data_IF_375512253262
#
_entry.id   IF_375512253262
#
_cell.length_a   1.000
_cell.length_b   1.000
_cell.length_c   1.000
_cell.angle_alpha   90.00
_cell.angle_beta   90.00
_cell.angle_gamma   90.00
#
_symmetry.space_group_name_H-M   'P 1'
#
loop_
_entity.id
_entity.type
_entity.pdbx_description
1 polymer ?
#
# COMPACT_ATOMS: atom_id res chain seq x y z
N UNK A 1 15.96 5.40 11.35
CA UNK A 1 17.20 6.86 9.99
C UNK A 1 17.71 6.07 8.88
N UNK A 2 18.37 4.79 9.19
CA UNK A 2 18.74 3.79 8.00
C UNK A 2 17.39 3.27 6.98
N UNK A 3 16.19 3.27 7.48
CA UNK A 3 15.34 3.27 6.39
C UNK A 3 14.80 4.73 5.99
N UNK A 4 15.23 5.62 6.13
CA UNK A 4 14.48 6.90 5.71
C UNK A 4 15.68 7.05 4.71
N UNK A 5 17.11 6.78 4.89
CA UNK A 5 18.29 7.42 4.34
C UNK A 5 18.24 6.36 2.75
N UNK A 6 17.69 5.14 3.02
CA UNK A 6 17.37 4.46 2.38
C UNK A 6 16.05 4.73 1.50
N UNK A 7 15.04 5.34 1.53
CA UNK A 7 13.78 6.01 0.99
C UNK A 7 14.25 7.30 0.12
N UNK A 8 15.40 8.02 0.62
CA UNK A 8 16.10 9.16 -0.08
C UNK A 8 16.92 9.27 -0.79
N UNK A 9 17.30 7.74 -0.86
CA UNK A 9 18.32 7.16 -1.96
C UNK A 9 17.49 7.39 -3.22
N UNK A 10 16.18 7.26 -3.49
CA UNK A 10 15.21 6.97 -4.41
C UNK A 10 14.88 8.38 -4.46
N UNK A 11 13.26 8.95 -3.53
CA UNK A 11 13.26 10.02 -3.22
C UNK A 11 13.28 10.75 -3.56
N UNK A 12 15.11 11.26 -3.06
CA UNK A 12 15.55 12.84 -2.81
C UNK A 12 16.79 12.84 -4.34
N UNK A 13 16.59 11.61 -5.55
CA UNK A 13 17.18 11.86 -6.46
C UNK A 13 16.29 12.12 -7.97
N UNK A 14 16.16 13.49 -8.39
CA UNK A 14 15.46 13.79 -9.66
C UNK A 14 15.91 12.91 -10.81
N UNK A 15 16.55 11.79 -10.37
CA UNK A 15 16.61 11.18 -12.04
C UNK A 15 15.92 9.70 -11.79
N UNK A 16 15.30 9.42 -10.86
CA UNK A 16 14.50 8.06 -10.09
C UNK A 16 13.32 9.10 -9.59
N UNK A 17 12.93 9.70 -9.95
CA UNK A 17 11.25 10.33 -9.63
C UNK A 17 11.05 11.27 -11.03
N UNK A 18 10.08 11.00 -11.14
CA UNK A 18 8.88 11.43 -12.10
C UNK A 18 8.92 12.80 -11.76
N UNK A 19 8.85 13.78 -12.96
CA UNK A 19 8.53 15.54 -12.15
C UNK A 19 9.62 16.02 -11.29
N UNK A 20 11.03 15.02 -10.55
CA UNK A 20 12.01 15.42 -9.72
C UNK A 20 11.52 14.64 -8.33
N UNK A 21 12.41 14.91 -7.13
CA UNK A 21 12.20 14.99 -6.10
C UNK A 21 10.67 15.95 -5.29
N UNK A 22 11.17 17.43 -5.88
CA UNK A 22 9.38 17.50 -5.36
C UNK A 22 8.39 17.16 -5.54
N UNK A 23 7.75 16.31 -6.74
CA UNK A 23 6.94 15.69 -6.96
C UNK A 23 6.87 14.72 -6.49
N UNK A 24 7.74 14.22 -4.93
CA UNK A 24 6.97 13.53 -4.51
C UNK A 24 6.33 13.73 -3.07
N UNK A 25 6.13 15.54 -2.71
CA UNK A 25 5.56 15.65 -2.07
C UNK A 25 4.19 16.43 -2.44
N UNK A 26 4.16 16.83 -3.76
CA UNK A 26 3.25 17.56 -4.48
C UNK A 26 1.93 16.88 -5.50
N UNK A 27 2.59 15.63 -6.05
CA UNK A 27 1.65 14.52 -6.64
C UNK A 27 0.93 13.85 -6.09
N UNK A 28 -0.56 13.74 -6.44
CA UNK A 28 -1.28 12.82 -5.79
C UNK A 28 -1.36 11.66 -6.06
N UNK A 29 -1.42 10.91 -4.92
CA UNK A 29 -1.33 9.16 -5.13
C UNK A 29 -1.96 8.54 -6.58
N UNK A 30 -3.40 9.00 -6.27
CA UNK A 30 -4.16 8.33 -7.85
C UNK A 30 -3.23 9.48 -9.29
N UNK A 31 -2.56 9.94 -8.99
CA UNK A 31 -1.85 10.49 -10.65
C UNK A 31 -0.70 10.38 -10.56
N UNK A 32 0.19 9.63 -9.86
CA UNK A 32 1.18 9.12 -9.63
C UNK A 32 1.71 8.34 -10.59
N UNK A 33 1.20 7.47 -10.61
CA UNK A 33 1.29 6.34 -11.93
C UNK A 33 0.93 6.62 -13.18
N UNK A 34 0.69 7.70 -13.53
CA UNK A 34 -0.06 8.29 -15.03
C UNK A 34 0.91 7.96 -15.48
N UNK A 35 2.16 8.54 -15.59
CA UNK A 35 3.56 8.41 -16.28
C UNK A 35 4.17 7.44 -16.83
N UNK A 36 3.39 6.38 -16.35
CA UNK A 36 3.56 4.83 -17.02
C UNK A 36 2.84 4.84 -18.30
N UNK A 37 1.79 5.91 -18.41
CA UNK A 37 1.24 5.18 -19.86
C UNK A 37 1.11 6.37 -20.45
N UNK A 38 1.66 7.53 -20.36
CA UNK A 38 2.65 8.39 -21.25
C UNK A 38 2.93 8.02 -22.65
N UNK A 39 3.06 8.56 -23.97
CA UNK A 39 3.88 8.43 -24.69
C UNK A 39 4.63 9.51 -25.35
N UNK A 40 6.03 9.48 -25.15
CA UNK A 40 6.67 8.58 -24.70
C UNK A 40 6.62 8.59 -22.80
N UNK A 41 6.78 6.94 -21.99
CA UNK A 41 6.61 6.68 -21.11
C UNK A 41 7.78 7.40 -20.24
N UNK A 42 7.45 8.01 -19.15
CA UNK A 42 7.78 9.08 -18.31
C UNK A 42 8.27 8.25 -16.76
N UNK A 43 8.29 7.19 -16.64
CA UNK A 43 8.66 6.49 -15.71
C UNK A 43 8.26 4.98 -15.91
N UNK A 44 8.99 3.91 -15.75
CA UNK A 44 8.89 2.91 -15.89
C UNK A 44 8.70 1.32 -15.09
N UNK A 45 8.44 2.22 -13.62
CA UNK A 45 7.99 1.50 -12.43
C UNK A 45 7.33 2.32 -11.41
N UNK A 46 6.66 1.79 -10.69
CA UNK A 46 5.70 2.74 -9.70
C UNK A 46 5.53 1.51 -8.70
N UNK A 47 6.00 1.73 -7.59
CA UNK A 47 5.47 0.82 -5.80
C UNK A 47 4.37 1.74 -5.39
N UNK A 48 3.15 1.11 -5.52
CA UNK A 48 2.19 0.96 -4.57
C UNK A 48 1.45 -0.04 -3.88
N UNK A 49 0.17 -0.20 -3.38
CA UNK A 49 -0.44 -1.34 -2.75
C UNK A 49 -1.57 -1.59 -3.93
N UNK A 50 -1.87 -2.86 -3.81
CA UNK A 50 -2.97 -3.37 -4.77
C UNK A 50 -3.93 -3.04 -5.28
N UNK A 51 -4.65 -1.73 -4.48
CA UNK A 51 -6.00 -0.98 -5.01
C UNK A 51 -5.36 -0.19 -5.98
N UNK A 52 -4.00 0.10 -6.59
CA UNK A 52 -3.62 1.08 -7.53
C UNK A 52 -4.24 1.08 -8.47
N UNK A 53 -4.87 0.11 -9.65
CA UNK A 53 -4.98 -0.15 -10.96
C UNK A 53 -6.39 0.48 -10.37
N UNK A 54 -7.10 0.89 -9.39
CA UNK A 54 -8.60 1.29 -9.78
C UNK A 54 -8.25 2.78 -10.35
N UNK A 55 -7.04 3.22 -10.34
CA UNK A 55 -6.74 5.20 -10.63
C UNK A 55 -6.12 4.99 -12.12
N UNK A 56 -6.03 3.93 -12.55
CA UNK A 56 -5.09 4.09 -13.82
C UNK A 56 -6.37 4.36 -14.79
N UNK A 57 -5.73 4.63 -16.40
CA UNK A 57 -6.27 5.09 -17.56
C UNK A 57 -7.12 3.95 -17.50
N UNK A 58 -8.25 5.00 -17.91
CA UNK A 58 -9.88 3.73 -18.69
C UNK A 58 -9.05 2.49 -19.95
N UNK A 59 -9.16 1.53 -20.30
CA UNK A 59 -9.17 0.35 -20.96
C UNK A 59 -7.98 -0.23 -20.96
N UNK A 60 -6.83 -0.16 -20.23
CA UNK A 60 -6.31 -0.94 -19.35
C UNK A 60 -6.41 -2.95 -19.06
N UNK A 61 -5.62 -3.31 -19.81
CA UNK A 61 -5.88 -4.71 -19.41
C UNK A 61 -4.47 -5.10 -18.75
N UNK A 62 -4.89 -5.92 -17.48
CA UNK A 62 -4.18 -6.25 -16.47
C UNK A 62 -3.18 -7.69 -17.20
N UNK A 63 -1.88 -7.59 -17.40
CA UNK A 63 -0.95 -8.54 -17.88
C UNK A 63 -0.51 -8.48 -19.21
N UNK A 64 -1.34 -7.45 -20.10
CA UNK A 64 -1.14 -6.81 -21.38
C UNK A 64 -0.22 -5.45 -20.96
N UNK A 65 -1.33 -4.76 -20.59
CA UNK A 65 -0.69 -3.24 -20.62
C UNK A 65 0.37 -2.68 -19.18
N UNK A 66 0.11 -3.54 -18.34
CA UNK A 66 1.07 -3.21 -16.77
C UNK A 66 1.24 -5.11 -16.62
N UNK A 67 1.44 -4.88 -15.76
CA UNK A 67 1.53 -6.35 -14.57
C UNK A 67 2.38 -5.93 -13.51
N UNK A 68 2.85 -6.69 -12.61
CA UNK A 68 3.78 -6.41 -11.23
C UNK A 68 4.09 -7.28 -10.85
N UNK A 69 5.05 -6.90 -9.87
CA UNK A 69 6.07 -8.17 -9.43
C UNK A 69 6.51 -7.97 -8.07
N UNK A 70 6.32 -8.97 -7.13
CA UNK A 70 7.07 -8.93 -5.41
C UNK A 70 7.99 -7.96 -5.49
N UNK A 71 8.30 -6.74 -4.51
CA UNK A 71 9.28 -6.46 -4.15
C UNK A 71 10.62 -7.19 -4.06
N UNK A 72 12.01 -6.95 -4.86
CA UNK A 72 13.19 -7.38 -4.48
C UNK A 72 13.27 -7.55 -2.86
N UNK A 73 14.32 -8.54 -2.89
CA UNK A 73 15.10 -8.46 -1.54
C UNK A 73 15.68 -7.61 -1.32
N UNK A 74 16.03 -6.91 -0.17
CA UNK A 74 16.28 -6.12 0.51
C UNK A 74 17.50 -6.22 1.20
N UNK A 75 17.86 -7.48 1.36
CA UNK A 75 19.11 -7.66 1.69
C UNK A 75 19.52 -9.13 1.70
N UNK A 76 20.67 -9.84 1.75
CA UNK A 76 20.70 -11.18 1.62
C UNK A 76 20.22 -12.03 2.25
N UNK A 77 19.88 -11.34 3.05
CA UNK A 77 19.48 -12.35 4.49
C UNK A 77 17.84 -12.80 3.88
N UNK A 78 17.60 -14.15 4.71
CA UNK A 78 16.10 -15.01 4.22
C UNK A 78 15.12 -14.10 4.70
N UNK A 79 14.39 -13.46 4.57
CA UNK A 79 13.16 -12.75 5.26
C UNK A 79 12.02 -13.65 4.67
N UNK A 80 11.65 -14.80 4.30
CA UNK A 80 11.02 -15.30 3.61
C UNK A 80 10.12 -14.77 2.87
N UNK A 81 8.81 -14.90 2.62
CA UNK A 81 8.03 -14.17 2.02
C UNK A 81 6.97 -12.93 2.79
N UNK A 82 7.61 -11.46 3.25
CA UNK A 82 6.55 -10.40 4.12
C UNK A 82 5.74 -9.99 3.59
N UNK A 83 4.96 -9.62 3.32
CA UNK A 83 3.75 -9.03 2.85
C UNK A 83 3.96 -7.47 3.83
N UNK A 84 4.09 -6.20 3.25
CA UNK A 84 2.94 -4.61 4.24
C UNK A 84 2.01 -4.92 3.56
N UNK A 85 0.96 -4.63 4.19
CA UNK A 85 -0.49 -4.22 3.88
C UNK A 85 -1.26 -3.39 5.36
N UNK A 86 -1.84 -2.71 4.16
CA UNK A 86 -3.05 -2.12 5.30
C UNK A 86 -4.51 -3.27 4.67
N UNK A 87 -5.67 -2.30 5.35
CA UNK A 87 -6.66 -3.03 5.47
C UNK A 87 -8.17 -2.35 5.64
N UNK A 88 -9.10 -2.60 5.32
CA UNK A 88 -10.68 -2.14 5.57
C UNK A 88 -10.99 -2.94 6.84
N UNK A 89 -11.70 -2.31 7.35
CA UNK A 89 -12.16 -2.93 8.63
C UNK A 89 -13.41 -2.29 9.11
N UNK A 90 -14.25 -3.43 8.97
CA UNK A 90 -15.22 -3.89 9.59
C UNK A 90 -15.48 -3.85 11.18
N UNK A 91 -16.41 -2.31 11.72
CA UNK A 91 -17.14 -2.60 13.08
C UNK A 91 -18.43 -2.09 13.23
N UNK A 92 -18.48 -3.30 14.23
CA UNK A 92 -20.56 -3.97 14.85
C UNK A 92 -20.56 -2.71 15.57
N UNK A 93 -21.22 -1.42 15.47
CA UNK A 93 -21.81 -0.37 16.25
C UNK A 93 -22.77 -0.89 17.11
N UNK A 94 -23.07 -1.77 16.90
CA UNK A 94 -24.49 -2.64 17.57
C UNK A 94 -24.57 -3.86 17.13
N UNK A 95 -25.23 -4.71 18.78
CA UNK A 95 -24.73 -6.03 18.68
C UNK A 95 -26.20 -6.15 18.54
N UNK A 96 -27.30 -6.30 17.86
CA UNK A 96 -28.20 -6.84 17.36
C UNK A 96 -28.38 -7.98 16.49
N UNK A 97 -29.31 -8.52 16.86
CA UNK A 97 -29.07 -9.99 16.12
C UNK A 97 -28.69 -10.03 14.20
N UNK A 98 -29.92 -9.20 13.80
CA UNK A 98 -29.08 -8.50 12.01
C UNK A 98 -28.08 -7.97 11.93
N UNK A 99 -27.38 -7.53 12.57
CA UNK A 99 -25.99 -6.97 12.61
C UNK A 99 -24.96 -8.03 12.96
N UNK A 100 -25.19 -8.89 14.02
CA UNK A 100 -24.12 -10.31 13.77
C UNK A 100 -24.68 -11.10 13.01
N UNK A 101 -25.85 -11.57 12.35
CA UNK A 101 -25.89 -12.32 11.67
C UNK A 101 -25.13 -11.85 9.86
N UNK A 102 -25.18 -10.44 9.78
CA UNK A 102 -24.12 -10.01 8.99
C UNK A 102 -22.85 -10.12 8.74
N UNK A 103 -22.53 -9.81 10.07
CA UNK A 103 -21.11 -9.96 10.53
C UNK A 103 -20.07 -11.15 9.85
N UNK A 104 -21.19 -12.15 10.67
CA UNK A 104 -21.33 -13.80 10.60
C UNK A 104 -20.96 -14.06 9.14
N UNK A 105 -21.77 -13.22 8.00
CA UNK A 105 -22.59 -13.50 6.81
C UNK A 105 -20.92 -13.28 6.28
N UNK A 106 -20.04 -12.15 6.27
CA UNK A 106 -18.98 -11.89 5.88
C UNK A 106 -17.56 -12.34 6.00
N UNK A 107 -17.53 -13.26 7.09
CA UNK A 107 -16.31 -14.06 7.12
C UNK A 107 -16.62 -15.76 6.43
N UNK A 108 -17.90 -15.42 5.95
CA UNK A 108 -17.76 -16.42 4.72
C UNK A 108 -16.83 -16.16 3.72
N UNK A 109 -16.40 -17.59 2.57
CA UNK A 109 -15.83 -17.34 1.80
C UNK A 109 -17.12 -16.50 0.96
N UNK A 110 -17.80 -17.24 0.10
CA UNK A 110 -18.78 -16.50 -0.44
C UNK A 110 -18.93 -15.02 -1.09
N UNK A 111 -19.23 -14.26 0.39
CA UNK A 111 -19.01 -12.40 -0.59
C UNK A 111 -18.15 -12.39 -0.78
N UNK A 112 -16.78 -12.44 -0.08
CA UNK A 112 -15.13 -12.60 -0.65
C UNK A 112 -15.27 -12.85 -1.93
N UNK A 113 -15.51 -13.92 -2.71
CA UNK A 113 -16.24 -14.39 -3.89
C UNK A 113 -15.99 -13.43 -5.05
N UNK A 114 -17.62 -13.05 -4.08
CA UNK A 114 -18.48 -11.83 -4.73
C UNK A 114 -18.01 -10.40 -5.53
N UNK A 115 -16.95 -10.18 -4.42
CA UNK A 115 -16.45 -9.42 -4.23
C UNK A 115 -15.08 -9.01 -5.02
N UNK A 116 -14.45 -10.34 -4.90
CA UNK A 116 -12.76 -10.50 -5.88
C UNK A 116 -13.55 -10.72 -7.16
N UNK A 117 -14.25 -11.27 -7.99
CA UNK A 117 -14.90 -11.02 -9.27
C UNK A 117 -14.90 -10.09 -9.23
N UNK A 118 -15.23 -8.61 -8.86
CA UNK A 118 -15.26 -7.10 -9.11
C UNK A 118 -14.05 -6.62 -9.47
N UNK A 119 -13.10 -7.46 -9.11
CA UNK A 119 -12.10 -6.68 -9.26
C UNK A 119 -10.98 -5.58 -8.16
N UNK A 120 -9.96 -5.13 -7.76
CA UNK A 120 -10.21 -4.27 -6.98
C UNK A 120 -9.65 -4.43 -5.92
N UNK A 121 -9.87 -5.58 -4.55
CA UNK A 121 -10.42 -6.01 -3.52
C UNK A 121 -9.35 -7.70 -3.31
N UNK A 122 -8.26 -7.40 -2.61
CA UNK A 122 -7.89 -8.77 -1.80
C UNK A 122 -8.07 -9.31 -0.78
N UNK A 123 -8.60 -10.27 -1.00
CA UNK A 123 -9.36 -11.31 0.50
C UNK A 123 -8.41 -11.59 0.98
N UNK A 124 -8.30 -11.69 2.16
CA UNK A 124 -8.08 -11.42 3.41
C UNK A 124 -7.66 -14.18 3.98
N UNK A 125 -9.21 -14.28 3.29
CA UNK A 125 -10.13 -15.16 3.34
C UNK A 125 -9.42 -16.67 3.08
N UNK A 126 -8.55 -16.94 3.81
CA UNK A 126 -7.31 -18.47 2.80
C UNK A 126 -8.27 -19.30 2.34
N UNK A 127 -9.72 -19.30 2.53
CA UNK A 127 -10.24 -20.60 1.72
C UNK A 127 -11.13 -20.31 0.48
N UNK A 128 -10.94 -18.57 0.16
CA UNK A 128 -11.59 -18.22 -1.20
C UNK A 128 -11.33 -19.03 -1.56
N UNK A 129 -11.93 -19.31 -3.24
CA UNK A 129 -11.53 -19.89 -4.72
C UNK A 129 -10.68 -18.43 -4.69
N UNK A 130 -9.40 -18.76 -5.68
CA UNK A 130 -8.90 -17.87 -6.07
C UNK A 130 -8.77 -17.85 -7.38
N UNK A 131 -9.79 -18.65 -8.42
CA UNK A 131 -10.39 -18.44 -9.31
C UNK A 131 -11.28 -17.47 -9.88
N UNK A 132 -12.19 -17.07 -8.78
CA UNK A 132 -13.20 -16.24 -9.11
C UNK A 132 -12.53 -14.44 -9.23
N UNK A 133 -10.90 -14.18 -8.92
CA UNK A 133 -10.45 -13.39 -9.48
C UNK A 133 -11.00 -13.51 -10.97
N UNK A 134 -10.69 -11.44 -11.31
CA UNK A 134 -11.42 -11.45 -13.08
C UNK A 134 -9.67 -11.69 -13.85
N UNK A 135 -8.97 -11.66 -13.14
CA UNK A 135 -7.34 -11.70 -14.38
C UNK A 135 -6.41 -13.03 -13.82
N UNK A 136 -5.36 -12.82 -14.09
CA UNK A 136 -4.16 -13.94 -13.62
C UNK A 136 -3.22 -12.98 -12.62
N UNK A 137 -3.07 -11.87 -13.12
CA UNK A 137 -2.49 -10.60 -12.06
C UNK A 137 -2.95 -10.77 -10.85
N UNK A 138 -4.53 -10.26 -10.94
CA UNK A 138 -5.45 -10.48 -9.89
C UNK A 138 -4.60 -11.43 -8.58
N UNK A 139 -4.66 -13.05 -9.41
CA UNK A 139 -4.89 -13.99 -8.48
C UNK A 139 -3.74 -13.91 -8.29
N UNK A 140 -2.54 -13.97 -8.59
CA UNK A 140 -0.99 -13.66 -8.54
C UNK A 140 -1.07 -12.81 -7.00
N UNK A 141 -1.62 -11.81 -7.26
CA UNK A 141 -1.45 -10.43 -6.33
C UNK A 141 -2.16 -11.81 -4.85
N UNK A 142 -3.45 -12.50 -4.77
CA UNK A 142 -4.23 -13.24 -4.21
C UNK A 142 -3.32 -14.04 -3.36
N UNK A 143 -2.63 -14.76 -4.37
CA UNK A 143 -1.84 -15.80 -4.05
C UNK A 143 -0.57 -15.14 -3.02
N UNK A 144 0.15 -14.31 -3.34
CA UNK A 144 1.36 -13.66 -2.36
C UNK A 144 0.68 -13.53 -1.19
N UNK A 145 -0.52 -12.84 -0.98
CA UNK A 145 -1.11 -12.27 0.26
C UNK A 145 -1.45 -13.62 1.20
N UNK A 146 -2.20 -14.54 0.24
CA UNK A 146 -2.44 -15.59 1.05
C UNK A 146 -1.51 -16.74 1.69
N UNK A 147 -0.33 -16.60 0.69
CA UNK A 147 1.02 -17.50 0.70
C UNK A 147 2.23 -16.58 1.75
N UNK A 148 1.88 -15.82 2.46
CA UNK A 148 2.58 -14.70 2.99
C UNK A 148 3.00 -15.24 4.42
N UNK A 149 4.40 -15.23 4.56
CA UNK A 149 5.29 -15.99 5.83
C UNK A 149 5.28 -14.71 7.06
N UNK A 150 4.90 -14.26 6.55
CA UNK A 150 4.34 -13.05 7.45
C UNK A 150 3.86 -11.60 6.91
N UNK A 151 2.92 -11.66 7.81
CA UNK A 151 1.72 -10.11 7.21
C UNK A 151 2.24 -8.84 7.98
N UNK A 152 2.91 -7.70 7.53
CA UNK A 152 2.70 -6.79 8.71
C UNK A 152 2.19 -5.26 8.05
N UNK A 153 1.52 -5.31 9.19
CA UNK A 153 0.58 -4.06 8.79
C UNK A 153 0.86 -3.10 8.99
N UNK A 154 1.35 -1.59 8.20
CA UNK A 154 1.60 -0.50 8.34
C UNK A 154 1.51 0.28 9.89
N UNK A 155 2.53 0.69 9.72
CA UNK A 155 3.09 0.64 11.22
C UNK A 155 2.28 2.27 11.51
N UNK A 156 2.33 3.20 10.40
CA UNK A 156 1.74 4.27 10.82
C UNK A 156 -0.07 4.27 11.16
N UNK A 157 -0.66 3.74 10.39
CA UNK A 157 -1.51 2.95 10.99
C UNK A 157 -2.33 2.76 11.90
N UNK A 158 -0.82 1.98 12.54
CA UNK A 158 -0.94 1.55 14.10
C UNK A 158 -0.14 2.23 15.37
N UNK A 159 -0.51 3.65 14.94
CA UNK A 159 0.10 4.85 15.66
C UNK A 159 -1.43 5.63 15.95
N UNK A 160 -1.18 6.04 17.39
CA UNK A 160 -2.11 7.34 17.74
C UNK A 160 -1.70 7.97 16.20
N UNK A 161 -3.46 8.64 16.24
CA UNK A 161 -3.43 9.31 14.81
C UNK A 161 -3.00 10.86 14.72
N UNK A 162 -2.76 11.58 16.38
CA UNK A 162 -1.91 12.82 16.17
C UNK A 162 -0.03 12.22 15.73
N UNK A 163 0.21 10.93 15.62
CA UNK A 163 1.20 10.50 14.79
C UNK A 163 1.14 10.31 13.95
N UNK A 164 0.66 8.84 13.48
CA UNK A 164 0.88 8.11 12.35
C UNK A 164 0.16 9.10 10.97
N UNK A 165 -0.82 9.78 11.74
CA UNK A 165 -1.56 10.75 10.40
C UNK A 165 -1.31 12.13 10.73
N UNK A 166 -0.54 12.61 11.80
CA UNK A 166 -0.07 13.83 12.02
C UNK A 166 1.33 13.57 11.69
N UNK A 167 2.30 14.26 12.69
CA UNK A 167 3.60 14.66 12.80
C UNK A 167 4.65 13.17 11.75
N UNK A 168 4.08 12.13 11.65
CA UNK A 168 4.79 11.19 11.17
C UNK A 168 4.62 11.32 9.40
N UNK A 169 3.35 11.71 9.05
CA UNK A 169 3.13 11.93 7.74
C UNK A 169 3.85 13.24 7.53
N UNK A 170 3.48 14.82 8.23
CA UNK A 170 4.23 15.91 7.83
C UNK A 170 6.05 15.81 7.79
N UNK A 171 6.17 15.15 8.84
CA UNK A 171 7.58 14.62 8.82
C UNK A 171 8.38 13.76 7.62
N UNK A 172 7.59 13.32 7.05
CA UNK A 172 7.97 12.44 6.17
C UNK A 172 7.95 13.36 4.77
N UNK A 173 6.95 14.33 4.46
CA UNK A 173 6.45 15.96 3.58
C UNK A 173 7.68 16.56 3.46
N UNK A 174 8.30 16.82 5.19
CA UNK A 174 9.38 17.95 5.67
C UNK A 174 10.44 17.47 5.00
N UNK A 175 10.81 15.53 5.07
CA UNK A 175 12.12 15.22 4.62
C UNK A 175 12.54 15.29 3.09
N UNK A 176 11.03 14.88 2.29
CA UNK A 176 11.25 15.24 0.87
C UNK A 176 11.17 16.23 0.41
N UNK A 177 11.12 17.22 0.82
CA UNK A 177 11.60 18.78 1.29
C UNK A 177 12.34 19.77 1.41
N UNK A 178 13.53 18.50 2.03
CA UNK A 178 15.03 18.79 2.13
C UNK A 178 15.19 18.65 3.75
N UNK A 179 14.90 18.46 4.57
CA UNK A 179 14.80 18.38 5.93
C UNK A 179 15.40 17.37 6.27
N UNK A 180 16.76 17.28 7.24
CA UNK A 180 17.26 16.43 7.33
C UNK A 180 16.56 15.13 8.32
N UNK A 181 16.75 13.52 7.92
CA UNK A 181 16.39 12.61 8.64
C UNK A 181 16.71 12.56 10.12
N UNK A 182 17.34 12.89 10.56
CA UNK A 182 17.45 12.91 12.06
C UNK A 182 16.56 14.31 12.68
N UNK A 183 16.25 15.50 12.53
CA UNK A 183 15.65 16.18 12.67
C UNK A 183 13.99 16.02 12.68
N UNK A 184 13.68 15.18 11.26
CA UNK A 184 12.36 14.44 10.76
C UNK A 184 12.16 13.69 12.69
N UNK A 185 12.98 12.79 12.36
CA UNK A 185 12.88 11.53 13.48
C UNK A 185 12.88 12.30 14.80
N UNK A 186 13.56 13.18 15.63
CA UNK A 186 13.39 13.81 16.46
C UNK A 186 12.54 14.70 16.56
N UNK A 187 11.53 15.18 15.70
CA UNK A 187 10.15 16.26 15.52
C UNK A 187 9.10 15.16 15.90
N UNK A 188 9.47 13.74 15.49
CA UNK A 188 7.90 12.54 15.73
C UNK A 188 8.24 11.90 17.00
N UNK A 189 9.85 12.08 17.49
CA UNK A 189 9.64 11.46 19.30
C UNK A 189 8.99 12.54 19.50
N UNK A 190 9.39 13.57 19.35
CA UNK A 190 8.88 14.93 20.42
C UNK A 190 7.35 14.71 20.60
N UNK A 191 6.82 14.93 19.44
CA UNK A 191 5.15 14.44 19.49
C UNK A 191 4.77 13.55 20.13
N UNK A 192 5.44 12.11 19.80
CA UNK A 192 5.32 11.28 20.90
C UNK A 192 5.40 11.16 22.42
N UNK A 193 6.36 11.88 22.63
CA UNK A 193 6.43 12.06 24.15
C UNK A 193 5.30 12.97 24.64
N UNK A 194 5.03 13.89 24.07
CA UNK A 194 3.87 14.85 24.28
C UNK A 194 2.78 14.35 24.37
N UNK A 195 2.18 13.12 24.09
CA UNK A 195 0.87 12.27 24.23
C UNK A 195 1.14 11.61 25.20
N UNK A 196 2.18 11.25 25.83
CA UNK A 196 2.07 9.86 26.65
C UNK A 196 1.69 10.73 27.79
#
# INVERSE_FOLDING_TARGET
LEAMDFFGFFALNDKYVNGGSKAVATTDFRDAPNGLFSSPAECMMHRQASFIPAFFPEGLEAGVDYDFFYFPAYSTKDLGKPVLGGGTLFAATNDNQATMEFVKFLLHSEPNEHWMAKGGFLTPHKGADLSKYPSDTFRKLGEILTGATTFRFDGSDLMPGAIGAGSFWTGMVDYTNGKSAKDVADAIQASWDAIK
#
